data_IF_549032289856
#
_entry.id   IF_549032289856
#
_cell.length_a   1.000
_cell.length_b   1.000
_cell.length_c   1.000
_cell.angle_alpha   90.00
_cell.angle_beta   90.00
_cell.angle_gamma   90.00
#
_symmetry.space_group_name_H-M   'P 1'
#
loop_
_entity.id
_entity.type
_entity.pdbx_description
1 polymer ?
#
# COMPACT_ATOMS: atom_id res chain seq x y z
N UNK A 1 -32.50 2.87 13.04
CA UNK A 1 -31.30 1.59 13.83
C UNK A 1 -30.12 1.75 13.50
N UNK A 2 -29.26 1.54 12.64
CA UNK A 2 -28.04 1.96 12.40
C UNK A 2 -27.31 2.65 13.07
N UNK A 3 -27.53 3.95 13.51
CA UNK A 3 -26.88 5.14 14.03
C UNK A 3 -26.79 4.46 15.60
N UNK A 4 -27.98 3.74 16.44
CA UNK A 4 -28.05 3.61 18.21
C UNK A 4 -26.69 2.16 17.77
N UNK A 5 -26.65 1.26 17.32
CA UNK A 5 -25.90 0.10 17.08
C UNK A 5 -24.49 0.57 16.54
N UNK A 6 -23.96 1.58 15.84
CA UNK A 6 -22.78 2.02 15.69
C UNK A 6 -22.14 2.53 17.05
N UNK A 7 -22.66 3.42 17.57
CA UNK A 7 -22.76 3.87 19.07
C UNK A 7 -22.59 2.97 20.07
N UNK A 8 -23.32 2.01 19.61
CA UNK A 8 -23.10 0.78 21.24
C UNK A 8 -21.56 0.03 20.70
N UNK A 9 -21.23 -0.39 19.37
CA UNK A 9 -20.11 -1.22 18.94
C UNK A 9 -19.24 0.33 19.47
N UNK A 10 -18.70 1.14 19.20
CA UNK A 10 -18.01 2.42 19.36
C UNK A 10 -17.60 2.22 21.09
N UNK A 11 -18.80 2.35 21.88
CA UNK A 11 -18.47 2.24 23.16
C UNK A 11 -18.51 1.06 23.98
N UNK A 12 -18.46 0.36 23.68
CA UNK A 12 -18.08 -1.46 23.73
C UNK A 12 -16.29 -1.32 23.33
N UNK A 13 -15.87 -0.91 22.44
CA UNK A 13 -14.36 -0.82 22.45
C UNK A 13 -13.42 -0.02 23.25
N UNK A 14 -14.51 1.22 23.09
CA UNK A 14 -13.69 2.16 23.80
C UNK A 14 -13.75 1.65 25.56
N UNK A 15 -14.37 0.88 26.17
CA UNK A 15 -14.16 0.51 27.34
C UNK A 15 -13.00 -1.09 27.52
N UNK A 16 -13.21 -1.46 26.13
CA UNK A 16 -12.10 -2.92 26.37
C UNK A 16 -10.70 -1.98 26.20
N UNK A 17 -10.50 -1.21 25.52
CA UNK A 17 -9.37 -0.73 25.56
C UNK A 17 -8.85 0.19 27.09
N UNK A 18 -9.75 0.58 27.65
CA UNK A 18 -9.30 1.36 28.84
C UNK A 18 -8.91 -0.06 30.04
N UNK A 19 -9.27 -0.77 29.89
CA UNK A 19 -9.41 -2.51 30.64
C UNK A 19 -7.38 -2.57 30.51
N UNK A 20 -7.52 -2.97 29.18
CA UNK A 20 -6.12 -2.97 28.66
C UNK A 20 -5.01 -2.08 29.05
N UNK A 21 -5.39 -0.86 29.31
CA UNK A 21 -4.65 0.64 29.67
C UNK A 21 -4.29 0.32 31.48
N UNK A 22 -5.15 -0.15 31.75
CA UNK A 22 -5.25 -0.10 33.40
C UNK A 22 -4.60 -1.24 34.03
N UNK A 23 -4.39 -2.42 33.28
CA UNK A 23 -3.83 -3.54 33.23
C UNK A 23 -2.15 -3.47 33.27
N UNK A 24 -1.54 -2.52 32.62
CA UNK A 24 -0.29 -2.51 32.29
C UNK A 24 0.65 -1.55 33.02
N UNK A 25 0.05 -0.72 34.21
CA UNK A 25 0.88 0.20 34.96
C UNK A 25 1.73 -0.62 36.56
N UNK A 26 2.87 -0.83 36.00
CA UNK A 26 3.75 -1.30 37.15
C UNK A 26 3.10 -0.20 38.56
N UNK A 27 2.73 -0.86 39.68
CA UNK A 27 3.10 -0.89 40.88
C UNK A 27 4.10 -0.29 41.84
N UNK A 28 4.47 1.11 41.60
CA UNK A 28 5.36 1.54 43.01
C UNK A 28 5.61 0.76 44.15
N UNK A 29 6.52 0.30 44.51
CA UNK A 29 6.59 -0.10 45.52
C UNK A 29 7.70 0.86 46.74
N UNK A 30 6.87 1.24 47.54
CA UNK A 30 7.68 2.27 48.67
C UNK A 30 8.00 1.86 49.39
N UNK A 31 9.70 1.71 49.86
CA UNK A 31 10.21 1.82 51.25
C UNK A 31 11.11 2.26 51.23
N UNK A 32 10.88 2.92 52.55
CA UNK A 32 11.65 3.95 53.92
C UNK A 32 12.50 2.61 54.53
N UNK A 33 13.78 3.28 54.78
CA UNK A 33 14.62 2.96 55.98
C UNK A 33 15.89 4.44 55.71
N UNK A 34 15.59 5.33 56.66
CA UNK A 34 16.19 5.16 58.30
C UNK A 34 17.89 5.91 58.26
N UNK A 35 18.47 6.23 58.98
CA UNK A 35 19.46 7.07 58.82
C UNK A 35 20.35 6.20 59.70
N UNK A 36 21.73 6.54 59.49
CA UNK A 36 22.86 7.12 60.27
C UNK A 36 23.89 5.79 60.61
N UNK A 37 25.47 6.31 59.95
CA UNK A 37 26.58 6.32 60.67
C UNK A 37 28.14 7.10 60.09
N UNK A 38 28.66 7.62 60.79
CA UNK A 38 29.58 8.34 60.07
C UNK A 38 30.81 7.31 60.43
N UNK A 39 31.95 7.60 59.28
CA UNK A 39 32.91 6.79 59.85
C UNK A 39 34.38 7.64 58.85
N UNK A 40 35.21 8.31 59.17
CA UNK A 40 35.95 8.84 58.41
C UNK A 40 37.52 8.37 58.18
N UNK A 41 37.03 8.07 56.37
CA UNK A 41 38.57 7.55 55.66
C UNK A 41 39.21 8.59 54.56
N UNK A 42 40.28 8.18 54.63
CA UNK A 42 41.43 9.16 54.41
C UNK A 42 41.22 9.14 52.12
N UNK A 43 41.37 10.10 51.31
CA UNK A 43 40.87 10.33 50.15
C UNK A 43 41.98 9.18 49.06
N UNK A 44 41.74 8.62 48.38
CA UNK A 44 41.96 7.82 47.27
C UNK A 44 41.80 8.74 46.10
N UNK A 45 43.02 8.69 45.03
CA UNK A 45 42.77 9.75 43.97
C UNK A 45 41.61 8.83 42.97
N UNK A 46 40.44 9.88 43.12
CA UNK A 46 39.41 9.67 41.80
C UNK A 46 39.90 9.55 40.29
N UNK A 47 39.27 8.14 39.82
CA UNK A 47 39.64 8.36 38.41
C UNK A 47 38.64 9.69 37.79
N UNK A 48 39.45 10.60 36.70
CA UNK A 48 38.41 11.19 36.19
C UNK A 48 37.53 10.53 34.92
N UNK A 49 36.27 10.21 35.08
CA UNK A 49 35.85 9.39 34.35
C UNK A 49 35.36 10.53 33.72
N UNK A 50 35.99 10.60 32.41
CA UNK A 50 35.58 11.12 30.99
C UNK A 50 34.01 11.62 30.99
N UNK A 51 33.25 12.86 30.83
CA UNK A 51 32.11 12.57 30.37
C UNK A 51 31.38 12.16 29.70
N UNK A 52 30.48 10.96 30.07
CA UNK A 52 29.87 10.52 29.12
C UNK A 52 29.27 11.34 28.41
N UNK A 53 28.89 11.07 27.16
CA UNK A 53 28.10 11.84 26.36
C UNK A 53 26.82 11.79 26.69
N UNK A 54 26.23 12.20 27.17
CA UNK A 54 24.31 12.32 27.77
C UNK A 54 24.23 12.98 25.99
N UNK A 55 23.56 12.42 25.75
CA UNK A 55 22.79 12.06 24.26
C UNK A 55 21.48 13.24 24.95
N UNK A 56 21.43 14.11 24.68
CA UNK A 56 20.65 15.22 25.01
C UNK A 56 19.26 14.57 23.94
N UNK A 57 18.32 13.72 23.79
CA UNK A 57 17.27 13.51 23.41
C UNK A 57 16.61 14.28 23.27
N UNK A 58 17.04 15.06 21.70
CA UNK A 58 15.95 16.71 21.34
C UNK A 58 14.48 16.75 21.07
N UNK A 59 13.59 16.18 21.96
CA UNK A 59 12.50 15.87 22.14
C UNK A 59 12.02 16.97 21.37
N UNK A 60 12.54 18.03 20.25
CA UNK A 60 11.77 18.47 19.22
C UNK A 60 11.72 17.96 17.95
N UNK A 61 11.97 17.24 17.61
CA UNK A 61 11.83 16.73 16.13
C UNK A 61 11.13 15.20 15.99
N UNK A 62 10.20 14.86 17.23
CA UNK A 62 10.05 13.32 17.30
C UNK A 62 8.23 13.48 16.41
N UNK A 63 8.28 12.39 15.77
CA UNK A 63 7.02 12.13 14.97
C UNK A 63 6.47 10.55 15.61
N UNK A 64 5.40 10.08 15.77
CA UNK A 64 5.19 9.05 15.93
C UNK A 64 4.81 7.69 14.64
N UNK A 65 5.14 6.61 15.20
CA UNK A 65 4.82 5.34 13.96
C UNK A 65 3.68 5.26 13.37
N UNK A 66 3.13 5.81 13.84
CA UNK A 66 1.59 6.15 13.01
C UNK A 66 1.13 7.14 12.63
N UNK A 67 2.07 8.43 12.31
CA UNK A 67 1.64 9.54 11.68
C UNK A 67 1.23 9.33 10.09
N UNK A 68 -0.12 9.75 9.92
CA UNK A 68 -0.68 9.94 8.82
C UNK A 68 -1.31 11.15 8.56
N UNK A 69 -1.40 11.98 7.36
CA UNK A 69 -1.78 12.96 6.84
C UNK A 69 -1.67 12.92 5.49
N UNK A 70 -3.00 12.91 5.18
CA UNK A 70 -3.35 13.37 4.12
C UNK A 70 -3.57 15.09 3.35
N UNK A 71 -2.57 14.95 2.48
CA UNK A 71 -2.67 16.48 1.42
C UNK A 71 -3.95 17.19 0.80
N UNK A 72 -4.49 17.88 1.90
CA UNK A 72 -5.85 18.49 1.25
C UNK A 72 -5.18 19.74 -0.23
N UNK A 73 -4.72 20.92 0.62
CA UNK A 73 -3.79 22.16 -0.17
C UNK A 73 -2.77 21.95 -0.44
N UNK A 74 -2.05 23.04 -1.45
CA UNK A 74 -0.65 23.54 -1.17
C UNK A 74 -0.13 24.78 -1.60
N UNK A 75 0.34 25.14 -0.77
CA UNK A 75 0.62 26.62 -0.81
C UNK A 75 2.06 27.00 -1.06
N UNK A 76 2.60 27.96 -2.01
CA UNK A 76 4.16 28.18 -2.07
C UNK A 76 4.16 29.30 -1.83
N UNK A 77 5.21 29.47 -0.67
CA UNK A 77 5.77 30.63 -0.28
C UNK A 77 7.17 30.92 -0.87
N UNK A 78 7.62 32.17 -1.08
CA UNK A 78 8.46 32.93 -2.16
C UNK A 78 9.84 32.57 -1.64
N UNK A 79 10.16 32.52 -0.06
CA UNK A 79 11.00 32.26 -0.05
C UNK A 79 11.13 31.13 1.29
N UNK A 80 10.65 30.30 0.99
CA UNK A 80 10.57 29.50 2.21
C UNK A 80 10.36 28.10 1.81
N UNK A 81 9.56 27.34 1.13
CA UNK A 81 9.18 26.01 0.74
C UNK A 81 7.86 25.84 0.34
N UNK A 82 7.42 25.02 0.45
CA UNK A 82 6.01 24.56 0.17
C UNK A 82 5.42 24.12 1.35
N UNK A 83 4.18 24.64 1.69
CA UNK A 83 3.33 24.78 2.80
C UNK A 83 1.75 23.49 2.37
N UNK A 84 1.88 23.03 3.17
CA UNK A 84 0.69 21.78 2.91
C UNK A 84 -0.05 21.67 3.66
N UNK A 85 -1.27 21.51 3.41
CA UNK A 85 -2.31 21.50 4.72
C UNK A 85 -3.21 20.47 4.13
N UNK A 86 -3.72 19.90 5.55
CA UNK A 86 -4.50 18.10 6.05
C UNK A 86 -4.83 18.32 7.41
N UNK A 87 -5.95 17.33 7.76
CA UNK A 87 -6.33 17.08 9.01
C UNK A 87 -5.27 15.70 9.32
N UNK A 88 -5.22 16.22 10.50
CA UNK A 88 -3.90 14.40 11.00
C UNK A 88 -4.78 13.33 11.39
N UNK A 89 -4.74 12.29 10.40
CA UNK A 89 -5.51 11.44 10.57
C UNK A 89 -4.85 10.23 11.64
N UNK A 90 -3.87 10.23 11.72
CA UNK A 90 -3.30 9.53 12.79
C UNK A 90 -2.00 10.11 13.35
N UNK A 91 -1.30 9.54 14.61
CA UNK A 91 0.29 9.98 15.07
C UNK A 91 0.02 11.00 15.68
N UNK A 92 1.09 11.88 15.70
CA UNK A 92 1.30 13.14 16.17
C UNK A 92 2.97 13.62 15.66
N UNK A 93 2.93 14.91 14.47
CA UNK A 93 4.54 15.03 14.34
C UNK A 93 4.59 16.57 15.18
N UNK A 94 6.19 16.81 15.24
CA UNK A 94 6.72 17.80 15.98
C UNK A 94 7.96 18.38 14.49
N UNK A 95 8.19 19.73 14.92
CA UNK A 95 8.75 20.79 14.31
C UNK A 95 10.19 20.33 14.10
N UNK A 96 10.39 19.94 13.03
CA UNK A 96 12.13 19.67 12.25
C UNK A 96 12.29 18.47 12.56
N UNK A 97 11.28 17.29 12.70
CA UNK A 97 10.79 16.09 12.47
C UNK A 97 11.34 15.46 10.73
N UNK A 98 11.54 14.63 10.67
CA UNK A 98 12.24 13.86 9.55
C UNK A 98 11.34 12.92 9.15
N UNK A 99 10.08 13.26 8.48
CA UNK A 99 8.95 12.27 7.56
C UNK A 99 8.98 12.20 6.13
N UNK A 100 8.14 11.53 5.51
CA UNK A 100 8.13 11.02 4.38
C UNK A 100 6.79 11.40 3.80
N UNK A 101 7.30 12.09 2.43
CA UNK A 101 6.06 12.89 1.34
C UNK A 101 5.96 11.30 0.46
N UNK A 102 5.14 10.85 0.49
CA UNK A 102 4.38 9.83 -0.56
C UNK A 102 3.67 10.31 -1.63
N UNK A 103 3.88 9.95 -2.68
CA UNK A 103 3.04 9.85 -3.69
C UNK A 103 2.83 8.34 -4.93
N UNK A 104 2.00 8.42 -5.20
CA UNK A 104 1.64 7.15 -5.69
C UNK A 104 1.96 6.62 -7.17
N UNK A 105 2.32 7.57 -7.83
CA UNK A 105 3.39 7.29 -8.80
C UNK A 105 4.77 7.99 -8.78
N UNK A 106 4.97 8.62 -7.75
CA UNK A 106 6.98 9.05 -8.07
C UNK A 106 7.20 8.78 -7.13
N UNK A 107 6.47 8.05 -6.13
CA UNK A 107 6.74 7.19 -4.95
C UNK A 107 7.59 8.38 -3.39
N UNK A 108 8.04 7.90 -2.87
CA UNK A 108 8.90 8.49 -1.33
C UNK A 108 9.92 9.13 -1.40
N UNK A 109 10.06 10.61 -1.13
CA UNK A 109 10.95 11.72 -0.53
C UNK A 109 10.85 12.17 0.60
N UNK A 110 12.02 11.53 1.35
CA UNK A 110 12.30 12.44 2.89
C UNK A 110 12.41 13.82 3.18
N UNK A 111 11.51 14.20 3.98
CA UNK A 111 11.04 15.68 3.88
C UNK A 111 11.66 16.19 5.72
N UNK A 112 11.41 17.68 5.41
CA UNK A 112 11.87 17.74 7.01
C UNK A 112 10.61 18.98 7.02
N UNK A 113 10.01 19.09 8.28
CA UNK A 113 9.10 19.85 8.48
C UNK A 113 9.46 21.28 9.31
N UNK A 114 9.53 22.07 8.27
CA UNK A 114 9.97 23.13 8.79
C UNK A 114 9.15 24.08 9.68
N UNK A 115 8.17 23.88 9.75
CA UNK A 115 7.28 24.45 10.61
C UNK A 115 5.85 24.15 10.54
N UNK A 116 4.85 24.38 11.81
CA UNK A 116 3.49 23.66 11.49
C UNK A 116 2.94 24.56 12.07
N UNK A 117 1.89 25.16 11.59
CA UNK A 117 0.53 26.51 11.94
C UNK A 117 -0.59 25.68 11.82
N UNK A 118 -1.55 25.67 12.83
CA UNK A 118 -2.54 26.13 13.47
C UNK A 118 -3.17 27.02 14.01
N UNK A 119 -4.49 27.88 13.07
CA UNK A 119 -5.11 28.76 13.31
C UNK A 119 -3.94 30.05 13.51
N UNK A 120 -3.57 30.39 12.39
CA UNK A 120 -2.14 31.52 11.96
C UNK A 120 -1.57 31.63 13.69
N UNK A 121 -1.49 30.54 14.34
CA UNK A 121 -0.26 30.54 15.47
C UNK A 121 0.86 30.05 15.17
N UNK A 122 1.87 29.30 15.34
CA UNK A 122 3.05 28.32 14.93
C UNK A 122 2.82 27.59 16.28
N UNK A 123 2.80 26.17 15.90
CA UNK A 123 2.93 25.38 17.28
C UNK A 123 4.23 24.58 17.32
N UNK A 124 4.78 23.81 18.39
CA UNK A 124 5.75 22.81 18.30
C UNK A 124 5.07 21.62 17.90
N UNK A 125 4.02 21.04 17.80
CA UNK A 125 3.59 19.56 17.48
C UNK A 125 2.27 19.68 17.42
N UNK A 126 1.93 18.71 16.28
CA UNK A 126 0.63 18.60 16.02
C UNK A 126 -0.19 17.31 16.07
N UNK A 127 -1.54 17.24 16.48
CA UNK A 127 -1.93 15.29 16.96
C UNK A 127 -3.18 15.06 16.14
N UNK A 128 -3.02 13.97 15.78
CA UNK A 128 -4.88 13.36 15.15
C UNK A 128 -5.49 14.67 15.46
N UNK A 129 -6.19 13.82 14.20
CA UNK A 129 -7.43 15.38 14.66
C UNK A 129 -7.72 17.20 14.52
N UNK A 130 -5.76 17.71 14.34
CA UNK A 130 -5.29 18.78 14.15
C UNK A 130 -6.05 19.01 12.48
N UNK A 131 -6.39 20.10 12.39
CA UNK A 131 -6.28 20.70 11.06
C UNK A 131 -4.99 21.70 11.27
N UNK A 132 -4.17 21.28 10.15
CA UNK A 132 -2.73 22.66 10.21
C UNK A 132 -2.41 22.54 8.88
N UNK A 133 -0.82 23.37 8.90
CA UNK A 133 -0.37 23.74 8.15
C UNK A 133 0.95 23.14 7.98
N UNK A 134 1.68 22.39 7.19
CA UNK A 134 3.08 22.53 7.25
C UNK A 134 3.51 22.76 6.49
N UNK A 135 5.03 23.39 6.86
CA UNK A 135 5.74 23.78 6.02
C UNK A 135 6.83 22.89 5.75
N UNK A 136 7.27 22.27 4.74
CA UNK A 136 8.06 21.48 3.86
C UNK A 136 8.86 21.71 3.02
N UNK A 137 10.95 21.72 3.77
CA UNK A 137 11.92 22.60 3.58
C UNK A 137 12.25 21.96 1.94
N UNK A 138 12.98 22.77 1.01
CA UNK A 138 13.25 22.11 -0.31
C UNK A 138 12.53 21.27 -0.85
N UNK A 139 11.17 21.79 -1.23
CA UNK A 139 10.35 21.36 -2.64
C UNK A 139 10.01 22.18 -3.20
N UNK A 140 9.64 21.93 -4.11
CA UNK A 140 9.15 23.04 -5.07
C UNK A 140 7.61 22.62 -5.85
N UNK A 141 6.99 23.32 -6.36
CA UNK A 141 5.37 23.73 -6.62
C UNK A 141 5.15 22.21 -7.43
N UNK A 142 6.26 21.33 -8.18
CA UNK A 142 6.42 20.18 -8.98
C UNK A 142 6.30 19.00 -8.11
N UNK A 143 6.92 18.88 -7.21
CA UNK A 143 7.11 17.83 -6.24
C UNK A 143 5.74 17.52 -4.92
N UNK A 144 5.12 19.01 -4.68
CA UNK A 144 3.87 18.67 -4.04
C UNK A 144 2.45 18.90 -4.53
N UNK A 145 1.39 18.15 -4.20
CA UNK A 145 0.27 18.06 -4.73
C UNK A 145 -0.88 17.77 -4.09
N UNK A 146 -2.26 17.88 -3.55
CA UNK A 146 -2.90 17.11 -3.42
C UNK A 146 -3.41 15.86 -3.64
N UNK A 147 -3.32 15.10 -2.47
CA UNK A 147 -3.89 13.63 -2.86
C UNK A 147 -2.45 12.83 -2.46
N UNK A 148 -1.41 13.70 -2.25
CA UNK A 148 -0.35 12.74 -1.07
C UNK A 148 -0.43 12.65 0.01
N UNK A 149 0.44 12.11 0.45
CA UNK A 149 0.43 11.50 2.10
C UNK A 149 1.93 11.96 2.60
N UNK A 150 1.47 12.29 3.89
CA UNK A 150 2.98 12.59 4.74
C UNK A 150 2.51 11.49 5.98
N UNK A 151 3.88 10.67 6.20
CA UNK A 151 3.98 9.61 7.01
C UNK A 151 5.06 9.35 7.48
N UNK A 152 5.16 8.89 8.65
CA UNK A 152 6.57 8.47 9.65
C UNK A 152 7.36 7.65 8.63
N UNK A 153 8.77 7.91 8.65
CA UNK A 153 9.59 7.11 7.25
C UNK A 153 9.27 5.37 8.00
N UNK A 154 9.10 4.77 6.41
CA UNK A 154 9.38 3.68 6.00
C UNK A 154 8.13 3.28 6.59
N UNK A 155 7.09 3.64 7.20
CA UNK A 155 5.71 2.77 7.82
C UNK A 155 4.65 2.51 6.88
N UNK A 156 4.30 3.20 5.34
CA UNK A 156 3.66 3.01 4.65
C UNK A 156 3.86 2.71 2.95
N UNK A 157 5.21 1.76 2.79
CA UNK A 157 5.49 1.85 1.52
C UNK A 157 4.52 1.73 0.81
N UNK A 158 5.04 2.18 -0.94
CA UNK A 158 4.10 1.82 -1.77
C UNK A 158 3.95 0.32 -2.50
N UNK A 159 2.41 -0.35 -2.11
CA UNK A 159 2.83 -1.76 -2.40
C UNK A 159 1.71 -2.31 -3.25
N UNK A 160 1.80 -2.94 -4.22
CA UNK A 160 0.92 -3.22 -4.88
C UNK A 160 0.53 -4.57 -4.84
N UNK A 161 1.27 -5.84 -4.34
CA UNK A 161 0.77 -7.14 -4.21
C UNK A 161 1.49 -7.41 -2.74
N UNK A 162 -0.48 -7.95 -1.73
CA UNK A 162 -0.47 -7.81 -0.41
C UNK A 162 -1.13 -9.30 -0.57
N UNK A 163 -1.48 -10.18 1.07
CA UNK A 163 -2.20 -10.89 1.17
C UNK A 163 -3.34 -9.96 1.93
N UNK A 164 -4.73 -10.31 2.03
CA UNK A 164 -5.55 -9.65 3.11
C UNK A 164 -6.84 -10.20 3.66
N UNK A 165 -7.30 -10.04 4.44
CA UNK A 165 -8.80 -11.00 4.86
C UNK A 165 -9.91 -9.91 4.65
N UNK A 166 -10.64 -10.60 3.57
CA UNK A 166 -11.68 -9.88 3.21
C UNK A 166 -13.06 -10.48 3.76
N UNK A 167 -14.23 -9.25 3.72
CA UNK A 167 -15.41 -9.65 4.31
C UNK A 167 -16.24 -9.37 3.89
N UNK A 168 -17.16 -10.39 3.13
CA UNK A 168 -17.83 -10.02 1.64
C UNK A 168 -19.19 -9.48 2.03
N UNK A 169 -19.87 -8.88 1.20
CA UNK A 169 -21.40 -8.33 1.69
C UNK A 169 -22.37 -9.35 1.18
N UNK A 170 -22.18 -10.45 0.14
CA UNK A 170 -22.91 -11.42 -0.17
C UNK A 170 -21.70 -12.34 -0.34
N UNK A 171 -22.11 -14.04 0.16
CA UNK A 171 -21.64 -15.00 -0.40
C UNK A 171 -21.50 -15.62 -1.89
N UNK A 172 -22.50 -15.02 -2.62
CA UNK A 172 -22.31 -15.15 -3.83
C UNK A 172 -21.24 -15.33 -4.63
N UNK A 173 -20.47 -13.85 -4.31
CA UNK A 173 -19.15 -13.71 -4.50
C UNK A 173 -18.05 -14.00 -4.44
N UNK A 174 -18.15 -15.27 -3.47
CA UNK A 174 -17.31 -16.68 -2.93
C UNK A 174 -16.97 -17.30 -4.36
N UNK A 175 -18.06 -18.07 -5.28
CA UNK A 175 -18.38 -18.78 -5.67
C UNK A 175 -16.76 -18.87 -6.89
N UNK A 176 -16.65 -17.48 -7.62
CA UNK A 176 -15.48 -17.17 -7.95
C UNK A 176 -14.25 -16.95 -7.41
N UNK A 177 -13.10 -17.85 -7.32
CA UNK A 177 -12.32 -17.89 -7.09
C UNK A 177 -11.08 -16.87 -7.56
N UNK A 178 -11.36 -16.20 -8.23
CA UNK A 178 -10.65 -15.23 -9.18
C UNK A 178 -11.58 -14.01 -9.52
N UNK A 179 -11.38 -12.74 -8.82
CA UNK A 179 -12.05 -11.88 -8.80
C UNK A 179 -11.83 -10.94 -9.68
N UNK A 180 -11.90 -10.21 -10.80
CA UNK A 180 -11.59 -8.76 -11.62
C UNK A 180 -11.90 -7.55 -10.98
N UNK A 181 -11.54 -6.85 -10.25
CA UNK A 181 -12.57 -5.51 -9.70
C UNK A 181 -11.68 -4.18 -9.21
N UNK A 182 -11.51 -3.57 -8.55
CA UNK A 182 -11.11 -2.40 -8.01
C UNK A 182 -11.17 -2.73 -6.23
N UNK A 183 -9.53 -2.01 -6.15
CA UNK A 183 -9.23 -1.94 -4.42
C UNK A 183 -9.47 -0.41 -4.40
N UNK A 184 -10.13 -0.34 -3.31
CA UNK A 184 -10.44 1.30 -3.00
C UNK A 184 -9.41 1.63 -1.41
N UNK A 185 -8.87 2.63 -1.64
CA UNK A 185 -7.90 3.20 -0.61
C UNK A 185 -7.80 4.56 -0.18
N UNK A 186 -8.05 4.98 0.67
CA UNK A 186 -8.51 6.46 1.03
C UNK A 186 -9.36 6.87 0.10
N UNK A 187 -8.99 7.79 -0.73
CA UNK A 187 -10.28 8.47 -1.75
C UNK A 187 -9.86 7.83 -3.32
N UNK A 188 -9.32 6.77 -3.65
CA UNK A 188 -8.79 6.73 -5.03
C UNK A 188 -8.66 5.14 -5.47
N UNK A 189 -8.82 4.70 -5.96
CA UNK A 189 -8.84 2.88 -6.78
C UNK A 189 -7.58 3.01 -7.85
N UNK A 190 -7.68 1.10 -7.66
CA UNK A 190 -6.56 0.50 -8.73
C UNK A 190 -7.15 -0.41 -8.68
N UNK A 191 -7.83 -1.00 -10.14
CA UNK A 191 -7.77 -2.18 -10.75
C UNK A 191 -6.58 -3.31 -9.98
N UNK A 192 -7.52 -4.20 -10.04
CA UNK A 192 -7.06 -5.08 -9.50
C UNK A 192 -7.44 -7.10 -9.50
N UNK A 193 -6.36 -7.69 -9.53
CA UNK A 193 -6.92 -8.75 -9.56
C UNK A 193 -6.97 -10.06 -7.61
N UNK A 194 -7.72 -10.29 -7.49
CA UNK A 194 -8.22 -10.83 -5.95
C UNK A 194 -8.47 -12.13 -6.37
N UNK A 195 -7.34 -12.71 -5.87
CA UNK A 195 -7.72 -13.97 -5.71
C UNK A 195 -7.69 -14.76 -4.12
N UNK A 196 -8.74 -15.51 -4.31
CA UNK A 196 -9.16 -16.13 -3.11
C UNK A 196 -8.92 -17.22 -2.86
N UNK A 197 -8.36 -18.00 -1.51
CA UNK A 197 -7.83 -19.03 -1.28
C UNK A 197 -9.25 -20.18 -0.61
N UNK A 198 -10.27 -19.92 -0.73
CA UNK A 198 -11.33 -20.41 -0.02
C UNK A 198 -12.71 -19.49 -0.55
N UNK A 199 -13.88 -20.71 -0.83
CA UNK A 199 -15.19 -19.72 -1.09
C UNK A 199 -15.72 -20.18 -0.01
N UNK A 200 -15.53 -20.49 0.97
CA UNK A 200 -16.24 -20.73 2.71
C UNK A 200 -15.09 -19.48 3.59
N UNK A 201 -16.19 -18.17 3.87
CA UNK A 201 -15.76 -17.17 5.27
C UNK A 201 -15.32 -18.14 6.45
N UNK A 202 -14.40 -17.95 7.25
CA UNK A 202 -13.94 -18.73 8.80
C UNK A 202 -15.04 -18.28 9.72
N UNK A 203 -14.08 -18.41 10.69
CA UNK A 203 -15.68 -18.36 11.57
C UNK A 203 -16.00 -16.99 12.63
N UNK A 204 -14.86 -15.98 11.48
CA UNK A 204 -15.16 -14.63 12.22
C UNK A 204 -15.60 -13.84 10.69
N UNK A 205 -16.20 -14.42 9.84
CA UNK A 205 -16.65 -14.20 8.67
C UNK A 205 -15.78 -13.63 6.85
N UNK A 206 -14.72 -13.82 7.34
CA UNK A 206 -13.59 -13.50 6.37
C UNK A 206 -12.99 -14.57 5.58
N UNK A 207 -12.17 -14.30 4.62
CA UNK A 207 -11.77 -15.12 3.24
C UNK A 207 -10.46 -14.51 3.11
N UNK A 208 -9.74 -15.22 3.20
CA UNK A 208 -7.71 -14.75 2.93
C UNK A 208 -7.98 -14.65 1.36
N UNK A 209 -7.21 -13.34 0.98
CA UNK A 209 -7.07 -13.34 -0.37
C UNK A 209 -5.82 -12.54 -0.51
N UNK A 210 -5.14 -13.39 -1.91
CA UNK A 210 -3.97 -12.04 -2.22
C UNK A 210 -4.53 -11.89 -3.69
N UNK A 211 -3.78 -10.66 -2.83
CA UNK A 211 -4.16 -9.17 -4.45
C UNK A 211 -2.98 -8.57 -5.00
N UNK A 212 -3.10 -8.38 -6.05
CA UNK A 212 -2.62 -8.20 -7.36
C UNK A 212 -3.01 -6.45 -7.73
N UNK A 213 -2.69 -5.39 -7.44
CA UNK A 213 -3.11 -3.78 -7.68
C UNK A 213 -2.40 -3.45 -9.13
N UNK A 214 -2.85 -2.77 -9.99
CA UNK A 214 -1.94 -2.43 -11.20
C UNK A 214 -1.21 -0.96 -10.86
N UNK A 215 -2.01 -0.14 -9.73
CA UNK A 215 -1.01 0.85 -9.37
C UNK A 215 -0.47 0.35 -7.82
N UNK A 216 0.54 1.20 -7.24
CA UNK A 216 0.96 0.87 -5.95
C UNK A 216 0.46 2.32 -4.89
N UNK A 217 0.18 1.56 -3.83
CA UNK A 217 -0.46 2.60 -2.73
C UNK A 217 0.31 2.38 -1.66
N UNK A 218 0.11 3.82 -0.99
CA UNK A 218 0.78 3.34 0.52
C UNK A 218 -0.02 1.98 1.13
N UNK A 219 0.50 1.56 2.19
CA UNK A 219 -0.46 0.79 2.60
C UNK A 219 0.82 -0.19 3.77
N UNK A 220 0.49 -0.13 4.67
CA UNK A 220 0.95 -1.31 6.04
C UNK A 220 -0.20 -2.45 6.76
N UNK A 221 0.26 -3.55 7.18
CA UNK A 221 -0.35 -4.47 8.19
C UNK A 221 -1.50 -3.60 8.69
N UNK A 222 -2.97 -3.79 8.39
CA UNK A 222 -3.62 -3.37 9.17
C UNK A 222 -4.70 -2.77 8.92
N UNK A 223 -3.82 -1.93 7.36
CA UNK A 223 -4.69 -0.14 7.04
C UNK A 223 -6.35 -1.45 6.12
N UNK A 224 -6.71 -0.81 6.19
CA UNK A 224 -8.62 -0.67 5.77
C UNK A 224 -8.34 -0.43 4.60
N UNK A 225 -8.90 -1.29 3.74
CA UNK A 225 -9.61 -1.02 2.31
C UNK A 225 -11.04 -1.62 1.91
N UNK A 226 -11.66 -1.48 0.90
CA UNK A 226 -12.43 -1.80 0.09
C UNK A 226 -12.15 -2.35 -1.29
N UNK A 227 -13.30 -3.06 -1.73
CA UNK A 227 -13.37 -3.67 -3.11
C UNK A 227 -14.81 -3.73 -3.64
N UNK A 228 -14.52 -3.58 -4.91
CA UNK A 228 -15.57 -3.54 -5.63
C UNK A 228 -15.49 -4.42 -7.24
N UNK A 229 -16.46 -4.57 -7.71
CA UNK A 229 -16.61 -5.15 -8.90
C UNK A 229 -17.86 -4.29 -9.67
N UNK A 230 -17.77 -4.50 -11.05
CA UNK A 230 -18.46 -3.84 -12.46
C UNK A 230 -19.04 -2.25 -11.67
N UNK A 231 -18.38 -1.51 -10.46
CA UNK A 231 -18.96 -0.04 -9.79
C UNK A 231 -19.31 -0.36 -8.32
N UNK A 232 -19.59 -1.80 -8.25
CA UNK A 232 -20.61 -2.01 -6.67
C UNK A 232 -19.01 -2.39 -5.82
N UNK A 233 -19.37 -1.89 -4.59
CA UNK A 233 -18.85 -2.53 -3.52
C UNK A 233 -19.53 -3.75 -3.11
N UNK A 234 -18.61 -4.89 -2.96
CA UNK A 234 -18.66 -5.90 -2.65
C UNK A 234 -17.66 -6.52 -1.74
N UNK A 235 -16.66 -5.97 -0.86
CA UNK A 235 -16.33 -6.66 -0.19
C UNK A 235 -15.71 -5.33 1.16
N UNK A 236 -15.35 -6.08 2.31
CA UNK A 236 -14.15 -4.96 3.15
C UNK A 236 -13.16 -5.97 2.98
N UNK A 237 -12.33 -4.87 3.16
CA UNK A 237 -10.53 -5.69 3.20
C UNK A 237 -9.35 -4.96 4.71
N UNK A 238 -8.87 -5.84 4.92
CA UNK A 238 -7.56 -5.74 5.94
C UNK A 238 -6.20 -6.30 5.28
N UNK A 239 -5.36 -5.12 5.25
CA UNK A 239 -4.25 -5.88 4.76
C UNK A 239 -3.85 -6.69 5.51
N UNK A 240 -2.79 -8.17 5.60
CA UNK A 240 -2.46 -8.92 6.42
C UNK A 240 -0.74 -9.09 6.54
N UNK A 241 -0.50 -9.40 4.97
CA UNK A 241 0.65 -9.58 5.14
C UNK A 241 1.09 -8.73 3.63
N UNK A 242 1.95 -7.81 3.37
CA UNK A 242 2.82 -7.16 2.47
C UNK A 242 4.34 -7.63 2.00
N UNK A 243 3.57 -7.61 0.27
CA UNK A 243 4.79 -8.58 -0.42
C UNK A 243 5.30 -9.87 -0.03
N UNK A 244 4.40 -10.78 0.11
CA UNK A 244 4.24 -12.28 0.68
C UNK A 244 4.98 -13.47 -0.61
N UNK A 245 6.19 -13.95 -0.21
CA UNK A 245 7.04 -14.57 -0.77
C UNK A 245 6.34 -15.43 -1.26
N UNK A 246 5.45 -16.09 -1.14
CA UNK A 246 4.62 -17.20 -1.73
C UNK A 246 3.68 -16.89 -2.93
N UNK A 247 3.48 -15.27 -3.26
CA UNK A 247 2.47 -15.07 -3.97
C UNK A 247 1.93 -15.52 -5.50
N UNK A 248 3.14 -15.75 -6.21
CA UNK A 248 3.78 -16.40 -7.38
C UNK A 248 3.16 -17.40 -7.50
N UNK A 249 3.09 -18.45 -6.29
CA UNK A 249 2.88 -19.91 -6.45
C UNK A 249 1.07 -20.41 -5.90
N UNK A 250 0.57 -19.56 -5.44
CA UNK A 250 -0.37 -19.62 -4.58
C UNK A 250 -1.50 -18.80 -5.41
N UNK A 251 -1.13 -17.65 -6.52
CA UNK A 251 -1.67 -17.18 -7.29
C UNK A 251 -2.06 -18.13 -8.31
N UNK A 252 -0.57 -19.25 -8.92
CA UNK A 252 -0.49 -20.19 -10.08
C UNK A 252 -1.47 -21.24 -9.75
N UNK A 253 -1.57 -21.98 -8.42
CA UNK A 253 -2.42 -22.90 -7.49
C UNK A 253 -3.90 -22.56 -7.82
N UNK A 254 -4.38 -21.05 -7.50
CA UNK A 254 -5.77 -20.70 -7.86
C UNK A 254 -5.82 -21.11 -9.36
N UNK A 255 -5.18 -20.08 -9.67
CA UNK A 255 -5.64 -19.99 -11.57
C UNK A 255 -5.73 -21.16 -12.14
N UNK A 256 -4.52 -21.97 -11.71
CA UNK A 256 -4.71 -23.61 -12.02
C UNK A 256 -5.97 -24.66 -12.11
N UNK A 257 -6.35 -24.32 -10.46
CA UNK A 257 -7.38 -24.90 -9.77
C UNK A 257 -9.42 -24.07 -10.58
N UNK A 258 -9.04 -22.65 -10.93
CA UNK A 258 -9.88 -22.65 -11.81
C UNK A 258 -10.40 -23.26 -12.88
N UNK A 259 -10.14 -24.43 -13.06
CA UNK A 259 -10.80 -25.24 -14.85
C UNK A 259 -12.19 -25.92 -14.33
N UNK A 260 -12.72 -25.97 -15.29
CA UNK A 260 -13.92 -26.97 -14.66
C UNK A 260 -13.94 -28.65 -14.98
N UNK A 261 -13.95 -29.06 -14.35
CA UNK A 261 -13.75 -30.55 -14.79
C UNK A 261 -15.00 -30.83 -16.12
N UNK A 262 -14.42 -30.89 -16.94
CA UNK A 262 -14.75 -30.96 -18.38
C UNK A 262 -13.41 -31.64 -19.51
N UNK A 263 -12.78 -32.55 -18.97
CA UNK A 263 -11.89 -33.06 -19.82
C UNK A 263 -12.51 -33.21 -21.17
N UNK A 264 -11.45 -31.85 -22.38
CA UNK A 264 -10.90 -32.32 -23.41
C UNK A 264 -9.67 -31.76 -23.55
N UNK A 265 -8.49 -32.32 -23.57
CA UNK A 265 -7.42 -31.81 -24.23
C UNK A 265 -6.93 -30.54 -23.68
N UNK A 266 -5.31 -30.41 -23.61
CA UNK A 266 -5.06 -29.08 -23.74
C UNK A 266 -4.87 -28.35 -25.13
N UNK A 267 -6.00 -27.96 -25.82
CA UNK A 267 -5.50 -27.14 -27.63
C UNK A 267 -6.05 -26.12 -27.20
N UNK A 268 -5.41 -25.28 -27.30
CA UNK A 268 -5.62 -23.38 -27.37
C UNK A 268 -6.86 -22.53 -27.17
N UNK A 269 -6.29 -21.87 -25.78
CA UNK A 269 -6.91 -20.48 -25.38
C UNK A 269 -6.35 -19.42 -26.82
N UNK A 270 -7.11 -20.12 -27.76
CA UNK A 270 -7.43 -18.92 -28.59
C UNK A 270 -8.80 -18.78 -28.88
N UNK A 271 -9.90 -19.24 -27.80
CA UNK A 271 -11.29 -19.57 -27.70
C UNK A 271 -11.56 -18.39 -27.72
N UNK A 272 -12.13 -17.45 -29.07
CA UNK A 272 -13.16 -16.25 -28.77
C UNK A 272 -12.72 -15.35 -29.87
N UNK A 273 -11.70 -15.53 -30.65
CA UNK A 273 -11.25 -14.40 -31.61
C UNK A 273 -11.92 -14.51 -33.30
N UNK A 274 -12.40 -15.79 -33.08
CA UNK A 274 -12.96 -16.17 -34.65
C UNK A 274 -14.62 -15.63 -35.12
N UNK A 275 -15.01 -15.23 -33.71
CA UNK A 275 -16.60 -14.48 -33.82
C UNK A 275 -15.74 -12.88 -34.05
N UNK A 276 -15.21 -11.83 -34.15
CA UNK A 276 -14.93 -10.94 -34.16
C UNK A 276 -14.50 -10.65 -35.25
N UNK A 277 -14.74 -9.43 -35.96
CA UNK A 277 -14.49 -8.42 -37.04
C UNK A 277 -12.70 -8.44 -36.76
N UNK A 278 -11.85 -8.24 -38.25
CA UNK A 278 -10.30 -8.33 -38.05
C UNK A 278 -10.18 -7.17 -37.54
N UNK A 279 -10.98 -5.69 -37.66
CA UNK A 279 -10.76 -4.00 -36.98
C UNK A 279 -10.90 -4.41 -35.45
N UNK A 280 -11.31 -5.51 -35.30
CA UNK A 280 -11.87 -5.22 -33.82
C UNK A 280 -10.71 -4.86 -33.07
N UNK A 281 -10.24 -4.21 -32.36
CA UNK A 281 -9.93 -3.42 -31.09
C UNK A 281 -9.17 -4.45 -29.56
N UNK A 282 -8.14 -4.99 -29.73
CA UNK A 282 -7.47 -6.02 -28.40
C UNK A 282 -6.30 -5.84 -27.83
N UNK A 283 -6.78 -6.39 -26.82
CA UNK A 283 -5.61 -5.88 -25.31
C UNK A 283 -4.64 -7.18 -25.46
N UNK A 284 -3.16 -6.90 -25.35
CA UNK A 284 -1.99 -8.11 -25.61
C UNK A 284 -1.79 -7.83 -23.82
N UNK A 285 -1.68 -9.69 -23.22
CA UNK A 285 -0.79 -9.35 -22.05
C UNK A 285 -0.15 -10.36 -22.21
N UNK A 286 1.17 -10.21 -21.30
CA UNK A 286 2.14 -11.13 -21.20
C UNK A 286 1.82 -11.40 -19.93
N UNK A 287 1.50 -13.18 -19.76
CA UNK A 287 0.91 -13.57 -18.84
C UNK A 287 2.20 -14.15 -18.09
N UNK A 288 3.11 -15.06 -18.84
CA UNK A 288 4.38 -15.27 -18.35
C UNK A 288 5.63 -15.47 -19.41
N UNK A 289 6.91 -14.93 -18.60
CA UNK A 289 8.19 -14.50 -19.55
C UNK A 289 8.46 -15.18 -19.83
N UNK A 290 9.03 -16.33 -20.05
CA UNK A 290 9.65 -17.60 -19.84
C UNK A 290 11.07 -17.40 -19.49
N UNK A 291 11.87 -18.42 -19.94
CA UNK A 291 13.71 -18.14 -19.96
C UNK A 291 14.21 -17.17 -20.52
N UNK A 292 13.77 -17.16 -21.38
CA UNK A 292 14.38 -16.18 -22.56
C UNK A 292 14.16 -14.51 -22.81
N UNK A 293 14.02 -14.30 -21.11
CA UNK A 293 13.72 -12.59 -21.33
C UNK A 293 14.55 -11.51 -21.57
N UNK A 294 15.68 -11.72 -22.04
CA UNK A 294 16.34 -10.70 -23.23
C UNK A 294 15.87 -10.77 -24.27
N UNK A 295 15.83 -11.41 -24.97
CA UNK A 295 15.04 -12.05 -26.64
C UNK A 295 13.55 -10.83 -25.95
N UNK A 296 12.60 -11.49 -25.28
CA UNK A 296 11.44 -11.25 -25.07
C UNK A 296 11.42 -9.07 -24.84
N UNK A 297 12.07 -8.75 -23.92
CA UNK A 297 12.59 -7.31 -23.81
C UNK A 297 12.63 -7.01 -25.49
N UNK A 298 13.49 -7.22 -26.05
CA UNK A 298 14.10 -6.63 -27.13
C UNK A 298 13.17 -6.37 -27.98
N UNK A 299 12.16 -7.91 -28.08
CA UNK A 299 10.84 -7.87 -28.98
C UNK A 299 9.69 -7.01 -28.47
N UNK A 300 9.66 -6.74 -27.25
CA UNK A 300 8.66 -5.54 -27.04
C UNK A 300 8.79 -4.28 -27.10
N UNK A 301 10.56 -4.19 -27.32
CA UNK A 301 10.88 -2.54 -27.66
C UNK A 301 10.69 -2.43 -29.19
N UNK A 302 10.63 -3.50 -29.73
CA UNK A 302 10.89 -3.37 -31.61
C UNK A 302 9.27 -3.03 -31.71
N UNK A 303 8.33 -3.75 -30.79
CA UNK A 303 6.82 -3.47 -31.29
C UNK A 303 5.77 -2.25 -30.84
N UNK A 304 6.69 -1.51 -29.53
CA UNK A 304 6.11 -0.67 -28.67
C UNK A 304 6.94 0.38 -28.58
N UNK A 305 7.92 0.31 -28.94
CA UNK A 305 8.55 1.71 -28.74
C UNK A 305 9.28 2.14 -27.47
N UNK A 306 8.67 1.30 -26.70
CA UNK A 306 9.11 1.71 -24.92
C UNK A 306 11.01 1.47 -25.06
N UNK A 307 10.95 2.38 -23.80
CA UNK A 307 12.12 2.65 -23.92
C UNK A 307 13.15 0.91 -22.52
N UNK A 308 14.04 0.81 -22.30
CA UNK A 308 14.71 -0.44 -21.81
C UNK A 308 14.08 -0.53 -20.61
N UNK A 309 13.68 0.21 -19.85
CA UNK A 309 13.52 0.65 -18.73
C UNK A 309 12.13 -0.18 -18.64
N UNK A 310 11.02 0.67 -19.31
CA UNK A 310 9.71 0.06 -19.65
C UNK A 310 9.73 -1.24 -19.99
N UNK A 311 10.27 -1.46 -20.62
CA UNK A 311 10.13 -2.77 -21.41
C UNK A 311 10.64 -4.06 -20.53
N UNK A 312 11.81 -3.88 -19.52
CA UNK A 312 12.01 -4.83 -18.66
C UNK A 312 11.34 -4.94 -17.18
N UNK A 313 10.20 -3.60 -17.11
CA UNK A 313 9.02 -3.87 -16.36
C UNK A 313 8.54 -4.59 -16.71
N UNK A 314 7.54 -4.45 -17.92
CA UNK A 314 6.74 -5.32 -18.22
C UNK A 314 6.75 -6.95 -18.56
N UNK A 315 8.46 -7.21 -19.01
CA UNK A 315 8.87 -8.57 -18.89
C UNK A 315 8.85 -9.31 -17.11
N UNK A 316 9.35 -7.96 -16.33
CA UNK A 316 9.93 -8.55 -15.08
C UNK A 316 8.84 -8.88 -14.19
N UNK A 317 7.57 -8.04 -14.36
CA UNK A 317 6.47 -7.84 -13.45
C UNK A 317 5.19 -8.41 -14.40
N UNK A 318 5.01 -9.75 -15.59
CA UNK A 318 4.24 -10.67 -15.58
C UNK A 318 3.01 -10.93 -14.63
N UNK A 319 2.02 -10.77 -14.34
CA UNK A 319 1.33 -10.55 -15.76
C UNK A 319 1.18 -9.19 -15.98
N UNK A 320 1.31 -8.48 -17.15
CA UNK A 320 1.56 -6.95 -17.71
C UNK A 320 1.05 -6.81 -18.83
N UNK A 321 0.33 -5.89 -19.23
CA UNK A 321 -0.15 -5.10 -20.51
C UNK A 321 1.07 -4.80 -21.83
N UNK A 322 1.07 -5.60 -22.34
CA UNK A 322 2.27 -5.01 -23.59
C UNK A 322 1.72 -4.06 -24.28
N UNK A 323 0.82 -4.05 -24.93
CA UNK A 323 -0.12 -3.10 -26.00
C UNK A 323 -1.82 -3.06 -25.25
N UNK A 324 -2.43 -1.66 -25.49
CA UNK A 324 -3.70 -1.79 -26.22
C UNK A 324 -4.27 -1.49 -27.34
N UNK A 325 -5.30 -1.37 -27.24
CA UNK A 325 -5.94 -0.79 -28.67
C UNK A 325 -5.26 -1.38 -30.20
N UNK A 326 -5.15 -2.59 -30.12
CA UNK A 326 -4.19 -3.12 -31.45
C UNK A 326 -5.20 -3.88 -32.57
N UNK A 327 -5.14 -3.75 -33.54
CA UNK A 327 -5.65 -4.80 -34.29
C UNK A 327 -5.95 -6.25 -34.16
N UNK A 328 -6.97 -7.01 -34.37
CA UNK A 328 -6.78 -8.37 -34.03
C UNK A 328 -5.71 -9.05 -35.21
N UNK A 329 -5.74 -8.96 -36.13
CA UNK A 329 -4.50 -9.26 -37.12
C UNK A 329 -2.95 -9.36 -36.85
N UNK A 330 -2.67 -7.64 -36.11
CA UNK A 330 -1.39 -7.65 -35.23
C UNK A 330 -1.17 -8.18 -34.06
N UNK A 331 -2.29 -8.22 -33.15
CA UNK A 331 -2.45 -8.95 -31.98
C UNK A 331 -1.52 -10.54 -32.22
N UNK A 332 -2.05 -10.92 -33.16
CA UNK A 332 -2.30 -12.72 -33.56
C UNK A 332 -0.67 -12.91 -34.10
N UNK A 333 -0.04 -12.19 -34.83
CA UNK A 333 1.15 -11.50 -35.14
C UNK A 333 2.31 -11.70 -34.31
N UNK A 334 1.52 -10.54 -33.25
CA UNK A 334 2.55 -10.57 -32.35
C UNK A 334 2.60 -11.52 -30.93
N UNK A 335 1.05 -12.78 -30.73
CA UNK A 335 1.28 -13.54 -30.13
C UNK A 335 2.28 -14.78 -30.25
N UNK A 336 2.25 -14.76 -31.85
CA UNK A 336 3.07 -16.23 -32.45
C UNK A 336 4.25 -15.67 -32.09
N UNK A 337 4.85 -14.30 -32.40
CA UNK A 337 6.21 -13.85 -32.39
C UNK A 337 6.67 -14.15 -30.86
N UNK A 338 6.27 -13.88 -29.63
CA UNK A 338 6.27 -14.05 -28.72
C UNK A 338 6.42 -15.13 -27.88
N UNK A 339 4.90 -15.96 -28.14
CA UNK A 339 5.34 -17.70 -28.34
C UNK A 339 6.31 -18.27 -28.86
N UNK A 340 6.81 -18.05 -29.69
CA UNK A 340 8.12 -18.68 -30.24
C UNK A 340 9.17 -18.40 -29.16
N UNK A 341 9.24 -17.13 -28.73
CA UNK A 341 10.50 -16.85 -27.58
C UNK A 341 10.23 -17.67 -26.43
N UNK A 342 8.81 -18.11 -26.44
CA UNK A 342 9.14 -19.19 -25.13
C UNK A 342 7.69 -18.87 -23.91
N UNK A 343 7.00 -17.19 -24.22
CA UNK A 343 6.51 -16.94 -23.67
C UNK A 343 4.84 -16.75 -23.69
N UNK A 344 4.00 -16.55 -22.70
CA UNK A 344 3.02 -17.08 -22.65
C UNK A 344 2.02 -15.56 -22.71
N UNK A 345 1.05 -15.65 -23.60
CA UNK A 345 0.49 -14.42 -23.96
C UNK A 345 -0.67 -14.31 -24.39
N UNK A 346 -1.52 -13.26 -23.52
CA UNK A 346 -3.31 -13.74 -23.32
C UNK A 346 -3.35 -12.39 -24.51
N UNK A 347 -4.90 -12.64 -25.40
CA UNK A 347 -5.36 -11.49 -26.13
C UNK A 347 -6.86 -11.38 -25.68
N UNK A 348 -6.99 -10.04 -25.32
CA UNK A 348 -8.44 -9.69 -24.80
C UNK A 348 -8.84 -8.85 -25.74
N UNK A 349 -10.49 -8.49 -26.10
CA UNK A 349 -11.22 -7.77 -26.51
C UNK A 349 -11.53 -6.61 -25.77
N UNK A 350 -11.40 -5.42 -26.84
CA UNK A 350 -11.87 -4.16 -25.79
C UNK A 350 -13.13 -4.19 -25.93
N UNK A 351 -13.76 -4.28 -24.97
CA UNK A 351 -15.50 -4.05 -24.55
C UNK A 351 -15.46 -2.54 -24.76
N UNK A 352 -15.55 -1.73 -25.79
CA UNK A 352 -16.33 -0.19 -25.08
C UNK A 352 -17.41 -0.18 -24.25
N UNK A 353 -17.55 -0.34 -23.04
CA UNK A 353 -18.97 0.54 -22.49
C UNK A 353 -19.99 1.76 -23.08
#
# INVERSE_FOLDING_TARGET
MRQKEYLSMKRNILIFLMVIILALLPTACNKKSSDGEVGNEMPTPTPTIAPTPTTVIDNTSLVSDDFFMEIEDTFSIIEGGMVVTGTIASGFVSKNAEIELLDIEKGTKTVTVGGIEQFRKLIETANAGDTVGILLGDLSREDVAAGQFLTAKGIMPPINQYTAKLMFSDEAFLKDKIIQGSCYFYETDSSAYIYLTSDVPDADGYVTAYIKMMHRFPMKKGSEFKVGESGNLIALGIVDELEPTDFNEVVENIAGSSTPENASNPTNQTAGLENYPPDTRVIVELTHCGSEKVKLIKKIREYTGLGLVEAKAIVDYAPSIITDNITKEKALALQSELREIGATVTIRVFEEE
#
